data_IF_851747703791
#
_entry.id   IF_851747703791
#
_cell.length_a   1.000
_cell.length_b   1.000
_cell.length_c   1.000
_cell.angle_alpha   90.00
_cell.angle_beta   90.00
_cell.angle_gamma   90.00
#
_symmetry.space_group_name_H-M   'P 1'
#
loop_
_entity.id
_entity.type
_entity.pdbx_description
1 polymer ?
#
# COMPACT_ATOMS: atom_id res chain seq x y z
N UNK A 1 -16.64 18.82 -13.09
CA UNK A 1 -17.69 18.23 -13.84
C UNK A 1 -17.26 16.74 -14.03
N UNK A 2 -17.26 15.94 -13.14
CA UNK A 2 -18.18 15.09 -12.76
C UNK A 2 -18.66 14.27 -13.84
N UNK A 3 -18.15 13.01 -13.89
CA UNK A 3 -19.10 12.01 -14.17
C UNK A 3 -18.32 10.62 -13.84
N UNK A 4 -18.45 10.07 -12.13
CA UNK A 4 -18.77 8.51 -11.61
C UNK A 4 -20.18 8.30 -12.08
N UNK A 5 -20.46 8.15 -13.49
CA UNK A 5 -21.63 7.00 -13.43
C UNK A 5 -21.41 5.99 -14.45
N UNK A 6 -20.49 6.07 -15.21
CA UNK A 6 -20.87 4.67 -15.99
C UNK A 6 -20.22 3.62 -15.16
N UNK A 7 -19.28 3.41 -14.76
CA UNK A 7 -19.52 1.87 -13.84
C UNK A 7 -19.81 1.78 -12.73
N UNK A 8 -20.55 2.34 -12.21
CA UNK A 8 -22.11 2.33 -11.20
C UNK A 8 -22.96 1.91 -11.71
N UNK A 9 -23.60 1.56 -13.33
CA UNK A 9 -24.37 1.71 -14.45
C UNK A 9 -24.02 -0.08 -14.71
N UNK A 10 -22.82 0.01 -15.07
CA UNK A 10 -22.89 -1.72 -15.41
C UNK A 10 -22.72 -2.66 -14.42
N UNK A 11 -22.40 -2.62 -13.48
CA UNK A 11 -23.00 -3.45 -12.48
C UNK A 11 -24.50 -3.95 -12.10
N UNK A 12 -25.53 -3.10 -12.42
CA UNK A 12 -26.68 -2.83 -12.63
C UNK A 12 -27.43 -3.24 -13.78
N UNK A 13 -26.60 -3.19 -14.99
CA UNK A 13 -27.11 -4.10 -16.30
C UNK A 13 -27.07 -5.70 -16.40
N UNK A 14 -25.76 -5.86 -15.90
CA UNK A 14 -25.00 -7.61 -15.79
C UNK A 14 -24.52 -7.97 -14.60
N UNK A 15 -25.35 -8.81 -13.95
CA UNK A 15 -25.16 -9.41 -12.62
C UNK A 15 -24.06 -10.49 -12.94
N UNK A 16 -22.72 -10.76 -12.51
CA UNK A 16 -22.30 -11.53 -13.24
C UNK A 16 -22.88 -12.73 -12.21
N UNK A 17 -23.68 -14.08 -12.39
CA UNK A 17 -24.01 -15.42 -11.97
C UNK A 17 -23.26 -15.96 -11.06
N UNK A 18 -22.02 -15.96 -11.04
CA UNK A 18 -20.50 -16.47 -10.28
C UNK A 18 -19.09 -15.65 -10.80
N UNK A 19 -18.69 -15.88 -9.55
CA UNK A 19 -17.14 -15.95 -9.81
C UNK A 19 -16.08 -16.53 -10.87
N UNK A 20 -16.71 -17.86 -11.32
CA UNK A 20 -16.00 -18.40 -12.39
C UNK A 20 -16.74 -17.52 -14.04
N UNK A 21 -17.97 -17.34 -14.11
CA UNK A 21 -18.22 -16.54 -15.13
C UNK A 21 -17.30 -14.98 -15.27
N UNK A 22 -17.43 -14.53 -14.14
CA UNK A 22 -16.51 -13.30 -13.98
C UNK A 22 -15.20 -13.51 -14.35
N UNK A 23 -14.29 -14.40 -14.09
CA UNK A 23 -12.91 -14.27 -14.40
C UNK A 23 -12.74 -15.14 -15.73
N UNK A 24 -14.07 -16.03 -16.64
CA UNK A 24 -14.18 -16.40 -17.46
C UNK A 24 -14.36 -14.77 -18.44
N UNK A 25 -15.04 -14.07 -18.25
CA UNK A 25 -15.42 -12.86 -18.96
C UNK A 25 -14.21 -12.08 -19.16
N UNK A 26 -13.84 -11.81 -17.73
CA UNK A 26 -12.47 -10.90 -18.16
C UNK A 26 -11.07 -11.76 -18.74
N UNK A 27 -10.98 -12.98 -19.07
CA UNK A 27 -9.83 -13.97 -19.66
C UNK A 27 -9.90 -13.59 -21.21
N UNK A 28 -11.73 -13.33 -21.62
CA UNK A 28 -11.57 -13.40 -23.34
C UNK A 28 -10.38 -12.56 -24.25
N UNK A 29 -9.87 -13.29 -25.20
CA UNK A 29 -8.97 -12.42 -25.81
C UNK A 29 -9.18 -10.66 -26.31
N UNK A 30 -10.60 -10.41 -26.61
CA UNK A 30 -11.11 -9.23 -26.82
C UNK A 30 -11.63 -8.14 -25.68
N UNK A 31 -10.83 -8.47 -24.51
CA UNK A 31 -11.21 -7.31 -22.89
C UNK A 31 -10.10 -6.37 -23.13
N UNK A 32 -11.17 -5.82 -23.19
CA UNK A 32 -10.09 -4.34 -22.48
C UNK A 32 -8.96 -4.13 -21.68
N UNK A 33 -8.11 -3.72 -21.94
CA UNK A 33 -7.04 -3.41 -21.52
C UNK A 33 -6.81 -3.21 -19.87
N UNK A 34 -8.18 -2.63 -19.11
CA UNK A 34 -8.54 -2.29 -17.81
C UNK A 34 -8.99 -3.73 -17.31
N UNK A 35 -9.86 -4.70 -17.79
CA UNK A 35 -10.14 -6.03 -17.22
C UNK A 35 -8.67 -6.67 -16.89
N UNK A 36 -7.79 -6.67 -18.04
CA UNK A 36 -6.18 -7.41 -18.07
C UNK A 36 -6.02 -6.94 -16.61
N UNK A 37 -5.62 -5.53 -16.01
CA UNK A 37 -5.21 -4.97 -14.77
C UNK A 37 -6.12 -5.68 -13.99
N UNK A 38 -7.07 -5.83 -13.85
CA UNK A 38 -7.91 -6.76 -12.59
C UNK A 38 -7.36 -7.92 -12.73
N UNK A 39 -6.83 -8.71 -13.10
CA UNK A 39 -6.25 -9.87 -13.35
C UNK A 39 -4.91 -9.85 -12.24
N UNK A 40 -4.17 -8.61 -12.73
CA UNK A 40 -3.11 -8.73 -12.19
C UNK A 40 -2.85 -7.70 -11.04
N UNK A 41 -3.45 -6.89 -10.60
CA UNK A 41 -4.48 -6.58 -9.19
C UNK A 41 -3.58 -7.15 -8.03
N UNK A 42 -4.36 -8.25 -7.90
CA UNK A 42 -4.38 -9.51 -6.64
C UNK A 42 -2.77 -9.26 -6.34
N UNK A 43 -1.76 -9.81 -7.32
CA UNK A 43 -0.62 -10.16 -7.40
C UNK A 43 0.40 -9.00 -7.00
N UNK A 44 0.08 -7.33 -7.47
CA UNK A 44 1.03 -6.05 -7.48
C UNK A 44 0.31 -5.60 -5.78
N UNK A 45 -0.99 -6.38 -5.25
CA UNK A 45 -1.46 -6.13 -4.01
C UNK A 45 -0.74 -6.60 -2.92
N UNK A 46 -0.87 -8.03 -3.21
CA UNK A 46 0.50 -9.10 -2.29
C UNK A 46 2.01 -8.62 -2.22
N UNK A 47 2.67 -8.38 -3.40
CA UNK A 47 3.80 -7.99 -3.60
C UNK A 47 4.36 -6.77 -2.90
N UNK A 48 3.09 -5.82 -3.06
CA UNK A 48 3.35 -4.01 -2.88
C UNK A 48 2.85 -4.09 -1.37
N UNK A 49 1.71 -4.77 -1.47
CA UNK A 49 1.70 -5.09 0.51
C UNK A 49 2.95 -5.18 1.22
N UNK A 50 3.21 -6.68 1.39
CA UNK A 50 4.45 -7.12 1.71
C UNK A 50 5.65 -6.25 0.86
N UNK A 51 6.10 -5.85 0.46
CA UNK A 51 7.06 -4.82 0.16
C UNK A 51 6.91 -3.87 1.12
N UNK A 52 5.96 -3.03 0.78
CA UNK A 52 5.60 -1.89 2.05
C UNK A 52 5.98 -2.26 3.53
N UNK A 53 5.27 -3.17 4.02
CA UNK A 53 5.41 -4.08 4.98
C UNK A 53 6.61 -4.30 5.50
N UNK A 54 7.77 -4.77 4.80
CA UNK A 54 9.02 -4.92 4.98
C UNK A 54 9.96 -3.82 5.08
N UNK A 55 9.65 -2.89 4.29
CA UNK A 55 9.99 -1.45 4.42
C UNK A 55 9.78 -0.92 5.96
N UNK A 56 8.72 -1.12 6.60
CA UNK A 56 8.07 -0.34 7.75
C UNK A 56 8.88 -1.22 9.00
N UNK A 57 8.93 -2.49 8.34
CA UNK A 57 9.35 -2.94 9.68
C UNK A 57 10.99 -2.70 9.82
N UNK A 58 11.81 -2.61 8.77
CA UNK A 58 13.34 -2.31 8.79
C UNK A 58 13.48 -0.97 9.28
N UNK A 59 12.31 -0.01 8.91
CA UNK A 59 12.68 1.09 9.48
C UNK A 59 12.53 1.35 11.20
N UNK A 60 11.47 0.91 11.42
CA UNK A 60 11.34 0.77 12.79
C UNK A 60 12.11 -0.10 13.76
N UNK A 61 13.59 -0.24 12.74
CA UNK A 61 14.52 -1.12 13.97
C UNK A 61 15.73 -0.31 13.68
N UNK A 62 15.51 0.37 12.15
CA UNK A 62 17.00 1.53 12.46
C UNK A 62 16.69 2.76 12.90
N UNK A 63 15.20 3.25 13.10
CA UNK A 63 15.00 4.64 13.73
C UNK A 63 13.65 4.38 14.79
N UNK A 64 14.18 3.92 16.21
CA UNK A 64 13.01 3.69 17.30
C UNK A 64 12.55 4.71 17.53
N UNK A 65 12.23 5.92 16.63
CA UNK A 65 11.80 7.30 17.52
C UNK A 65 10.41 6.64 17.62
N UNK A 66 9.23 7.59 18.58
CA UNK A 66 8.16 7.30 18.61
C UNK A 66 6.88 7.96 17.27
N UNK A 67 7.31 8.78 16.85
CA UNK A 67 6.23 9.23 15.35
C UNK A 67 6.45 7.80 14.23
N UNK A 68 7.49 7.77 14.30
CA UNK A 68 8.03 6.60 13.14
C UNK A 68 7.21 5.16 13.43
N UNK A 69 7.60 4.64 14.72
CA UNK A 69 6.17 4.12 15.00
C UNK A 69 4.92 4.09 15.17
N UNK A 70 4.93 4.98 15.24
CA UNK A 70 2.78 5.27 15.12
C UNK A 70 2.52 5.05 13.79
N UNK A 71 3.19 6.14 13.13
CA UNK A 71 2.95 6.06 11.54
C UNK A 71 3.24 4.45 10.91
N UNK A 72 3.78 4.12 11.11
CA UNK A 72 4.13 2.75 10.58
C UNK A 72 2.64 1.73 11.07
N UNK A 73 2.82 1.43 12.25
CA UNK A 73 1.53 0.85 12.49
C UNK A 73 -0.02 1.08 12.39
N UNK A 74 -0.02 2.36 12.06
CA UNK A 74 -1.59 2.83 10.85
C UNK A 74 -1.16 2.83 9.61
N UNK A 75 -0.09 2.42 9.08
CA UNK A 75 -0.07 1.96 7.62
C UNK A 75 0.25 0.79 7.06
N UNK A 76 0.59 -0.28 8.09
CA UNK A 76 0.37 -0.84 8.25
C UNK A 76 -1.09 -1.72 8.90
N UNK A 77 -1.84 -1.21 9.29
CA UNK A 77 -3.21 -1.34 9.92
C UNK A 77 -4.06 -0.85 8.47
N UNK A 78 -3.62 -0.26 7.90
CA UNK A 78 -4.40 0.69 6.54
C UNK A 78 -3.81 -0.77 5.01
N UNK A 79 -2.61 -1.34 5.44
CA UNK A 79 -2.75 -2.15 4.59
C UNK A 79 -3.49 -3.89 4.60
N UNK A 80 -3.72 -4.50 5.50
CA UNK A 80 -4.52 -5.30 6.43
C UNK A 80 -6.18 -4.90 5.49
N UNK A 81 -6.59 -4.14 5.98
CA UNK A 81 -7.60 -3.04 5.31
C UNK A 81 -7.78 -3.39 4.39
N UNK A 82 -6.78 -3.01 3.68
CA UNK A 82 -6.83 -2.90 2.28
C UNK A 82 -6.93 -4.40 1.16
N UNK A 83 -6.06 -5.36 1.73
CA UNK A 83 -5.70 -6.42 1.06
C UNK A 83 -7.70 -7.50 1.94
N UNK A 84 -8.11 -7.31 2.95
CA UNK A 84 -9.11 -7.44 3.70
C UNK A 84 -10.76 -6.97 2.76
N UNK A 85 -10.71 -5.82 2.43
CA UNK A 85 -11.24 -5.17 1.75
C UNK A 85 -11.12 -5.79 0.05
N UNK A 86 -10.65 -5.28 -0.36
CA UNK A 86 -10.11 -6.15 -1.70
C UNK A 86 -10.60 -7.59 -1.62
N UNK A 87 -10.21 -8.47 -0.61
CA UNK A 87 -10.98 -9.93 -0.72
C UNK A 87 -12.46 -9.97 -0.21
N UNK A 88 -12.75 -8.91 0.31
CA UNK A 88 -14.28 -8.88 0.23
C UNK A 88 -14.68 -8.32 -1.09
N UNK A 89 -14.36 -7.54 -1.67
CA UNK A 89 -14.51 -7.29 -3.07
C UNK A 89 -14.85 -8.34 -4.09
N UNK A 90 -13.47 -8.81 -4.06
CA UNK A 90 -13.35 -10.31 -4.41
C UNK A 90 -15.15 -11.52 -4.55
N UNK A 91 -15.14 -11.59 -3.04
CA UNK A 91 -16.02 -12.57 -2.72
C UNK A 91 -17.30 -12.24 -2.86
N UNK A 92 -17.70 -10.97 -2.97
CA UNK A 92 -19.08 -9.89 -3.11
C UNK A 92 -19.24 -9.86 -4.86
N UNK A 93 -18.50 -10.18 -5.50
CA UNK A 93 -18.70 -9.73 -7.08
C UNK A 93 -18.30 -8.54 -7.24
N UNK A 94 -17.68 -7.70 -6.34
CA UNK A 94 -17.32 -5.96 -6.66
C UNK A 94 -18.69 -5.23 -6.71
N UNK A 95 -19.53 -5.71 -5.41
CA UNK A 95 -20.52 -4.81 -5.63
C UNK A 95 -19.78 -3.29 -5.19
N UNK A 96 -20.75 -1.86 -6.00
CA UNK A 96 -20.55 -0.83 -6.28
C UNK A 96 -19.86 0.21 -5.25
N UNK A 97 -20.23 -0.36 -3.81
CA UNK A 97 -20.26 0.64 -2.55
C UNK A 97 -18.75 -0.28 -2.22
N UNK A 98 -18.42 -1.39 -2.08
CA UNK A 98 -17.58 -2.22 -1.18
C UNK A 98 -16.16 -2.02 -2.22
N UNK A 99 -16.34 -0.90 -3.74
CA UNK A 99 -15.44 -1.14 -4.30
C UNK A 99 -15.23 0.50 -4.30
N UNK A 100 -16.24 1.77 -3.61
CA UNK A 100 -15.89 2.81 -3.58
C UNK A 100 -15.09 2.94 -1.96
N UNK A 101 -15.18 2.36 -1.01
CA UNK A 101 -14.73 2.04 0.61
C UNK A 101 -13.59 1.15 0.05
N UNK A 102 -13.11 0.44 -0.65
CA UNK A 102 -11.84 -0.12 -1.19
C UNK A 102 -10.72 0.99 -1.72
N UNK A 103 -11.58 2.24 -2.93
CA UNK A 103 -11.01 3.07 -3.22
C UNK A 103 -10.32 4.26 -2.15
N UNK A 104 -11.46 4.13 -1.68
CA UNK A 104 -11.36 5.09 0.18
C UNK A 104 -10.26 4.77 0.91
N UNK A 105 -10.35 3.29 1.08
CA UNK A 105 -9.03 2.98 2.10
C UNK A 105 -7.53 2.92 1.43
N UNK A 106 -7.00 2.89 -0.38
CA UNK A 106 -6.58 3.00 -0.79
C UNK A 106 -5.64 4.56 -0.84
N UNK A 107 -6.40 5.11 -1.01
CA UNK A 107 -6.06 6.79 -0.76
C UNK A 107 -5.61 7.05 0.55
N UNK A 108 -6.56 6.33 1.29
CA UNK A 108 -5.59 6.44 3.21
C UNK A 108 -4.70 6.14 3.17
N UNK A 109 -4.02 4.80 2.82
CA UNK A 109 -2.91 4.08 2.66
C UNK A 109 -2.09 4.82 1.90
N UNK A 110 -2.11 5.46 1.30
CA UNK A 110 -1.54 6.36 0.03
C UNK A 110 -0.89 7.57 0.94
N UNK A 111 -1.64 8.15 1.66
CA UNK A 111 -1.49 9.42 1.94
C UNK A 111 -0.43 8.82 3.27
N UNK A 112 -1.09 7.81 4.42
CA UNK A 112 -0.60 7.59 5.23
C UNK A 112 1.01 7.46 4.98
N UNK A 113 1.52 6.22 3.47
CA UNK A 113 2.46 6.04 3.25
C UNK A 113 3.18 7.30 2.81
N UNK A 114 2.97 8.20 1.87
CA UNK A 114 3.77 9.56 1.83
C UNK A 114 4.14 10.22 3.68
N UNK A 115 3.59 10.20 4.55
CA UNK A 115 3.54 11.19 5.54
C UNK A 115 4.36 10.30 6.05
N UNK A 116 3.86 8.51 6.75
CA UNK A 116 5.85 7.76 7.24
C UNK A 116 6.91 8.15 6.25
N UNK A 117 7.04 7.81 4.74
CA UNK A 117 7.94 8.09 4.47
C UNK A 117 8.63 9.66 4.51
N UNK A 118 7.78 10.97 4.62
CA UNK A 118 8.56 12.13 5.17
C UNK A 118 8.64 12.57 6.63
N UNK A 119 8.17 11.52 7.46
CA UNK A 119 8.67 11.52 9.16
C UNK A 119 9.90 10.88 8.88
N UNK A 120 9.97 9.38 8.46
CA UNK A 120 11.63 9.21 8.14
C UNK A 120 12.94 9.31 7.81
N UNK A 121 12.03 10.30 6.82
CA UNK A 121 13.23 11.36 6.38
C UNK A 121 13.71 12.75 6.47
N UNK A 122 12.65 12.66 7.65
CA UNK A 122 12.81 14.30 8.46
C UNK A 122 13.42 14.28 9.31
N UNK A 123 13.92 12.91 10.00
CA UNK A 123 14.50 12.66 11.42
C UNK A 123 15.85 12.56 11.11
N UNK A 124 16.84 13.70 11.73
CA UNK A 124 18.20 13.61 11.54
C UNK A 124 19.04 12.72 11.49
N UNK A 125 20.25 12.25 10.86
CA UNK A 125 21.08 10.99 11.01
C UNK A 125 22.18 11.36 11.94
N UNK A 126 21.92 9.72 12.81
CA UNK A 126 22.34 9.66 14.01
C UNK A 126 24.05 10.58 13.94
N UNK A 127 23.95 11.52 15.04
CA UNK A 127 25.96 11.89 14.19
C UNK A 127 26.79 10.88 14.36
N UNK A 128 27.43 10.76 13.68
CA UNK A 128 28.90 9.64 13.80
C UNK A 128 29.25 10.23 14.96
N UNK A 129 29.69 9.30 16.17
CA UNK A 129 29.90 9.26 17.46
C UNK A 129 31.10 10.48 17.54
N UNK A 130 31.86 11.22 18.40
CA UNK A 130 33.02 12.01 18.38
C UNK A 130 33.80 10.73 17.94
N UNK A 131 35.19 11.67 16.85
CA UNK A 131 35.88 10.51 16.85
C UNK A 131 37.03 10.36 17.78
N UNK A 132 37.73 9.59 18.21
CA UNK A 132 38.32 9.04 19.93
C UNK A 132 39.76 10.86 19.60
N UNK A 133 39.08 11.25 20.66
CA UNK A 133 40.57 12.37 19.91
C UNK A 133 42.05 11.01 20.74
N UNK A 134 42.41 11.29 19.75
CA UNK A 134 44.46 10.73 18.96
C UNK A 134 44.61 11.14 20.34
N UNK A 135 45.32 9.94 21.08
CA UNK A 135 45.93 10.79 22.58
C UNK A 135 47.80 11.67 21.67
N UNK A 136 47.63 12.79 22.11
CA UNK A 136 49.09 13.74 22.09
C UNK A 136 49.86 13.15 21.11
N UNK A 137 50.95 13.16 20.27
CA UNK A 137 51.60 12.45 19.80
C UNK A 137 53.00 13.52 20.69
N UNK A 138 53.44 12.35 21.89
CA UNK A 138 54.17 12.39 22.62
C UNK A 138 55.56 12.98 21.52
N UNK A 139 56.27 14.09 21.78
CA UNK A 139 56.82 14.79 20.75
C UNK A 139 58.11 13.91 21.20
N UNK A 140 58.57 13.18 20.35
CA UNK A 140 59.99 11.97 20.47
C UNK A 140 61.50 13.28 20.09
N UNK A 141 61.81 13.43 21.58
CA UNK A 141 63.02 14.55 21.51
C UNK A 141 63.83 13.74 21.05
#
# INVERSE_FOLDING_TARGET
CRIPSVAALGDTLFPAASLAAGFRADAAPDAHVLIRLRVLHPLLAILLGGYLSAVIWIVARIRPASAERKWGRVVSGFVLLQLGVGLANLFLLAPTALQLVHLLVADLLWIGTVLYTATALSAPRAAPLPRPLSPPSAASS
#
